data_IF_434770503516
#
_entry.id   IF_434770503516
#
_cell.length_a   1.000
_cell.length_b   1.000
_cell.length_c   1.000
_cell.angle_alpha   90.00
_cell.angle_beta   90.00
_cell.angle_gamma   90.00
#
_symmetry.space_group_name_H-M   'P 1'
#
loop_
_entity.id
_entity.type
_entity.pdbx_description
1 polymer ?
#
# COMPACT_ATOMS: atom_id res chain seq x y z
N UNK A 1 10.17 -20.59 -5.33
CA UNK A 1 9.43 -20.39 -4.55
C UNK A 1 8.45 -20.44 -5.60
N UNK A 2 7.88 -22.28 -5.72
CA UNK A 2 6.66 -22.52 -6.51
C UNK A 2 5.95 -23.91 -6.00
N UNK A 3 5.54 -23.46 -4.92
CA UNK A 3 4.43 -24.25 -4.30
C UNK A 3 3.24 -23.83 -4.78
N UNK A 4 2.51 -24.32 -5.75
CA UNK A 4 1.02 -24.45 -6.22
C UNK A 4 0.24 -25.21 -4.80
N UNK A 5 -0.78 -24.20 -4.26
CA UNK A 5 -1.49 -24.97 -3.05
C UNK A 5 -2.51 -25.75 -3.68
N UNK A 6 -3.12 -26.63 -2.83
CA UNK A 6 -3.72 -27.80 -3.46
C UNK A 6 -5.23 -27.00 -3.46
N UNK A 7 -6.08 -27.28 -4.72
CA UNK A 7 -6.77 -27.45 -5.74
C UNK A 7 -8.55 -27.61 -4.50
N UNK A 8 -8.99 -26.18 -4.37
CA UNK A 8 -10.16 -25.70 -3.61
C UNK A 8 -10.24 -25.24 -2.53
N UNK A 9 -9.23 -24.26 -2.27
CA UNK A 9 -9.01 -23.20 -1.66
C UNK A 9 -9.03 -22.23 -2.42
N UNK A 10 -9.61 -21.01 -2.57
CA UNK A 10 -9.38 -19.72 -3.06
C UNK A 10 -8.43 -19.18 -2.52
N UNK A 11 -7.03 -19.74 -2.62
CA UNK A 11 -6.01 -18.88 -2.11
C UNK A 11 -6.13 -17.09 -2.27
N UNK A 12 -7.00 -16.14 -1.39
CA UNK A 12 -6.74 -15.13 -1.37
C UNK A 12 -5.63 -14.33 -1.31
N UNK A 13 -4.49 -14.01 -2.22
CA UNK A 13 -2.98 -13.55 -1.83
C UNK A 13 -3.58 -11.97 -1.68
N UNK A 14 -3.15 -11.61 -0.96
CA UNK A 14 -2.58 -10.06 -0.34
C UNK A 14 -0.98 -9.88 -0.39
N UNK A 15 -0.99 -8.52 -0.89
CA UNK A 15 0.24 -8.09 -0.82
C UNK A 15 0.16 -7.11 -0.03
N UNK A 16 1.54 -6.94 0.97
CA UNK A 16 1.48 -5.41 1.90
C UNK A 16 2.88 -4.93 1.74
N UNK A 17 2.42 -3.95 1.67
CA UNK A 17 3.75 -2.93 1.46
C UNK A 17 4.29 -2.34 2.72
N UNK A 18 5.07 -2.23 3.25
CA UNK A 18 6.00 -1.44 4.20
C UNK A 18 7.18 -1.04 4.34
N UNK A 19 7.16 0.68 4.77
CA UNK A 19 8.45 0.93 4.36
C UNK A 19 9.36 0.41 5.61
N UNK A 20 10.65 0.00 5.18
CA UNK A 20 12.42 0.13 5.99
C UNK A 20 11.61 1.10 7.21
N UNK A 21 12.27 0.82 8.22
CA UNK A 21 12.25 1.87 9.56
C UNK A 21 10.45 1.70 10.33
N UNK A 22 9.68 1.35 9.58
CA UNK A 22 8.31 1.44 10.11
C UNK A 22 8.04 0.42 10.86
N UNK A 23 6.91 0.90 11.75
CA UNK A 23 7.12 -0.35 13.08
C UNK A 23 5.03 -0.59 12.71
N UNK A 24 5.03 -1.75 12.45
CA UNK A 24 3.69 -1.92 12.31
C UNK A 24 3.28 -2.02 13.91
N UNK A 25 1.76 -2.15 14.67
CA UNK A 25 0.99 -2.62 16.21
C UNK A 25 0.69 -3.80 15.36
N UNK A 26 0.70 -4.53 16.51
CA UNK A 26 0.51 -6.12 16.65
C UNK A 26 -0.81 -6.50 15.70
N UNK A 27 -1.94 -5.38 15.70
CA UNK A 27 -3.20 -5.70 14.99
C UNK A 27 -3.04 -4.87 13.49
N UNK A 28 -2.49 -4.00 13.37
CA UNK A 28 -2.20 -3.68 12.07
C UNK A 28 -2.69 -3.97 10.58
N UNK A 29 -1.79 -5.08 10.31
CA UNK A 29 -2.13 -5.80 9.21
C UNK A 29 -3.40 -6.79 9.49
N UNK A 30 -3.94 -7.48 10.43
CA UNK A 30 -5.28 -7.23 10.58
C UNK A 30 -6.36 -6.73 10.35
N UNK A 31 -6.44 -5.38 10.49
CA UNK A 31 -6.85 -4.33 10.08
C UNK A 31 -7.15 -3.88 8.88
N UNK A 32 -6.18 -3.87 8.30
CA UNK A 32 -6.21 -3.80 6.36
C UNK A 32 -6.58 -4.77 5.86
N UNK A 33 -6.70 -6.05 6.48
CA UNK A 33 -7.13 -7.57 6.17
C UNK A 33 -8.55 -7.33 6.13
N UNK A 34 -9.33 -7.16 7.40
CA UNK A 34 -10.47 -6.72 7.89
C UNK A 34 -11.12 -5.51 6.91
N UNK A 35 -10.77 -4.83 6.70
CA UNK A 35 -11.17 -3.73 5.75
C UNK A 35 -11.24 -4.38 4.27
N UNK A 36 -10.26 -4.84 3.90
CA UNK A 36 -11.12 -5.22 2.18
C UNK A 36 -11.64 -6.54 2.44
N UNK A 37 -11.80 -7.14 3.39
CA UNK A 37 -12.95 -8.40 3.79
C UNK A 37 -14.50 -7.65 4.23
N UNK A 38 -14.67 -6.42 4.21
CA UNK A 38 -15.63 -6.08 4.28
C UNK A 38 -16.29 -5.45 2.78
N UNK A 39 -15.41 -5.66 1.76
CA UNK A 39 -16.05 -5.30 0.60
C UNK A 39 -15.16 -6.03 -0.37
N UNK A 40 -15.70 -7.05 -1.48
CA UNK A 40 -14.65 -7.68 -1.98
C UNK A 40 -14.49 -6.76 -3.86
N UNK A 41 -14.70 -5.71 -3.44
CA UNK A 41 -14.22 -4.75 -4.67
C UNK A 41 -13.18 -4.25 -4.29
N UNK A 42 -12.97 -4.05 -2.89
CA UNK A 42 -11.85 -3.31 -2.72
C UNK A 42 -10.58 -3.68 -2.47
N UNK A 43 -9.65 -3.36 -3.99
CA UNK A 43 -8.16 -3.46 -4.67
C UNK A 43 -7.15 -3.25 -3.84
N UNK A 44 -7.46 -2.49 -3.00
CA UNK A 44 -6.50 -1.79 -1.66
C UNK A 44 -6.77 -1.02 -0.68
N UNK A 45 -6.24 -1.32 0.78
CA UNK A 45 -5.96 0.12 1.45
C UNK A 45 -5.14 0.41 1.91
N UNK A 46 -5.25 1.51 2.74
CA UNK A 46 -3.81 2.46 3.00
C UNK A 46 -3.99 2.26 5.08
N UNK A 47 -2.78 1.91 5.66
CA UNK A 47 -3.07 2.03 7.44
C UNK A 47 -2.78 3.64 7.65
N UNK A 48 -3.05 4.32 8.57
CA UNK A 48 -2.59 5.37 9.49
C UNK A 48 -1.20 5.45 9.60
N UNK A 49 -0.35 5.99 9.34
CA UNK A 49 1.19 6.35 9.53
C UNK A 49 1.29 7.51 10.53
N UNK A 50 2.20 7.55 11.85
CA UNK A 50 2.11 8.13 12.69
C UNK A 50 4.04 7.94 13.25
N UNK A 51 4.37 8.98 13.66
CA UNK A 51 5.98 9.02 14.18
C UNK A 51 5.60 8.65 15.46
N UNK A 52 6.77 8.21 15.85
CA UNK A 52 6.77 7.29 17.24
C UNK A 52 7.50 8.43 18.41
N UNK A 53 6.39 8.87 19.09
CA UNK A 53 6.52 9.76 20.16
C UNK A 53 7.61 8.92 21.26
N UNK A 54 7.93 8.08 21.19
CA UNK A 54 8.95 7.36 22.13
C UNK A 54 10.03 7.69 21.72
N UNK A 55 10.89 7.96 20.56
CA UNK A 55 12.12 8.78 20.02
C UNK A 55 12.11 10.22 20.19
N UNK A 56 10.67 10.92 20.11
CA UNK A 56 10.77 12.69 19.66
C UNK A 56 10.50 12.59 21.96
N UNK A 57 11.56 13.85 21.93
CA UNK A 57 11.56 14.59 22.95
C UNK A 57 10.25 15.30 23.00
N UNK A 58 10.01 15.32 25.14
CA UNK A 58 8.21 15.62 24.69
C UNK A 58 7.84 16.88 23.85
N UNK A 59 8.50 17.63 23.69
CA UNK A 59 8.39 18.54 22.32
C UNK A 59 8.53 18.39 21.01
N UNK A 60 7.61 17.83 20.18
CA UNK A 60 7.63 17.26 18.44
C UNK A 60 7.83 18.75 18.14
N UNK A 61 7.71 20.12 18.33
CA UNK A 61 8.36 21.58 17.71
C UNK A 61 9.59 21.75 17.70
N UNK A 62 10.59 21.15 18.97
CA UNK A 62 12.08 21.70 18.78
C UNK A 62 12.76 20.50 18.40
N UNK A 63 12.39 19.36 17.63
CA UNK A 63 13.08 18.91 16.48
C UNK A 63 12.61 18.72 15.51
N UNK A 64 13.09 19.72 14.60
CA UNK A 64 12.58 19.90 13.08
C UNK A 64 12.07 18.85 12.12
N UNK A 65 13.15 17.89 12.33
CA UNK A 65 13.22 16.24 11.70
C UNK A 65 12.18 15.49 12.29
N UNK A 66 11.69 15.76 13.35
CA UNK A 66 10.54 15.23 14.33
C UNK A 66 8.95 16.20 13.37
N UNK A 67 8.81 16.92 13.76
CA UNK A 67 7.79 17.91 13.39
C UNK A 67 7.55 17.62 11.81
N UNK A 68 8.69 17.67 11.06
CA UNK A 68 8.68 17.56 9.35
C UNK A 68 8.23 16.26 8.85
N UNK A 69 8.08 15.02 9.67
CA UNK A 69 7.63 13.68 9.52
C UNK A 69 6.11 14.03 10.26
N UNK A 70 6.17 14.41 11.07
CA UNK A 70 4.51 14.79 11.52
C UNK A 70 3.61 15.23 10.91
N UNK A 71 4.31 16.37 10.12
CA UNK A 71 3.44 16.95 9.26
C UNK A 71 3.25 16.25 7.69
N UNK A 72 4.15 15.59 7.38
CA UNK A 72 4.11 14.96 5.98
C UNK A 72 2.88 13.66 6.09
N UNK A 73 3.30 12.95 7.38
CA UNK A 73 2.56 11.96 7.46
C UNK A 73 1.04 11.96 8.17
N UNK A 74 0.54 13.22 8.61
CA UNK A 74 -0.39 13.56 9.50
C UNK A 74 -1.12 14.34 8.66
N UNK A 75 -0.72 15.92 8.16
CA UNK A 75 -1.21 16.51 7.84
C UNK A 75 -1.14 16.88 6.04
N UNK A 76 0.08 16.52 5.71
CA UNK A 76 0.27 16.58 3.64
C UNK A 76 -0.81 15.23 3.27
N UNK A 77 -0.45 14.00 4.55
CA UNK A 77 -1.30 12.65 3.22
C UNK A 77 -2.51 12.83 3.65
N UNK A 78 -3.48 13.60 4.35
CA UNK A 78 -4.64 14.19 4.96
C UNK A 78 -4.81 14.68 3.27
N UNK A 79 -4.49 16.18 3.69
CA UNK A 79 -4.53 17.18 2.20
C UNK A 79 -4.65 16.40 1.12
N UNK A 80 -3.67 15.28 0.67
CA UNK A 80 -3.36 14.90 -0.51
C UNK A 80 -4.41 13.82 -0.90
N UNK A 81 -4.51 12.69 0.19
CA UNK A 81 -5.54 12.25 0.02
C UNK A 81 -6.82 12.19 -0.49
N UNK A 82 -7.63 13.48 0.19
CA UNK A 82 -8.62 14.39 0.40
C UNK A 82 -8.57 14.58 -1.59
N UNK A 83 -7.56 15.08 -1.96
CA UNK A 83 -7.70 15.96 -3.11
C UNK A 83 -7.51 14.86 -4.28
N UNK A 84 -6.77 13.71 -4.01
CA UNK A 84 -7.15 13.00 -5.01
C UNK A 84 -8.42 12.00 -4.94
N UNK A 85 -9.26 12.03 -3.79
CA UNK A 85 -10.57 11.87 -3.84
C UNK A 85 -11.44 12.70 -4.68
N UNK A 86 -11.43 13.93 -4.62
CA UNK A 86 -12.44 14.81 -5.18
C UNK A 86 -11.76 14.78 -6.88
N UNK A 87 -10.63 14.03 -7.16
CA UNK A 87 -10.01 14.68 -8.57
C UNK A 87 -9.98 13.28 -9.19
N UNK A 88 -10.87 11.97 -8.71
CA UNK A 88 -11.08 11.04 -8.95
C UNK A 88 -9.33 9.93 -9.65
N UNK A 89 -8.30 10.89 -8.83
CA UNK A 89 -6.96 9.95 -9.30
C UNK A 89 -6.30 10.33 -8.01
N UNK A 90 -5.39 9.22 -8.59
CA UNK A 90 -4.13 8.79 -7.37
C UNK A 90 -3.08 9.07 -7.66
N UNK A 91 -2.07 10.11 -7.62
CA UNK A 91 -0.96 10.71 -7.74
C UNK A 91 -0.08 9.67 -7.76
N UNK A 92 -0.26 9.16 -6.37
CA UNK A 92 0.90 7.88 -5.71
C UNK A 92 0.34 6.53 -4.88
N UNK A 93 0.40 5.58 -5.52
CA UNK A 93 0.09 4.63 -4.89
C UNK A 93 0.69 4.74 -3.68
N UNK A 94 0.06 4.31 -2.22
CA UNK A 94 0.35 4.70 -0.93
C UNK A 94 1.44 3.68 -0.94
N UNK A 95 2.62 3.46 -0.64
CA UNK A 95 3.58 2.71 -0.37
C UNK A 95 4.17 2.34 0.74
N UNK A 96 3.99 3.44 1.48
CA UNK A 96 4.22 3.20 3.23
C UNK A 96 3.88 2.08 4.38
N UNK A 97 2.81 2.35 4.51
CA UNK A 97 1.76 1.37 4.81
C UNK A 97 0.73 0.76 4.54
N UNK A 98 0.68 0.28 3.48
CA UNK A 98 -0.38 -0.29 2.71
C UNK A 98 -0.80 -1.44 2.20
N UNK A 99 -2.15 -2.68 1.97
CA UNK A 99 -2.25 -3.86 1.35
C UNK A 99 -3.31 -3.77 -0.09
N UNK A 100 -2.85 -4.60 -0.63
CA UNK A 100 -3.58 -4.55 -1.85
C UNK A 100 -3.85 -6.41 -2.02
N UNK A 101 -5.08 -6.32 -2.53
CA UNK A 101 -5.91 -7.78 -3.21
C UNK A 101 -5.71 -7.98 -4.27
N UNK A 102 -4.81 -9.00 -4.50
CA UNK A 102 -4.86 -9.13 -5.75
C UNK A 102 -6.00 -9.56 -6.70
N UNK A 103 -7.12 -10.23 -5.92
CA UNK A 103 -8.30 -10.96 -6.81
C UNK A 103 -9.18 -10.12 -7.06
N UNK A 104 -9.29 -8.76 -6.89
CA UNK A 104 -9.93 -7.61 -6.75
C UNK A 104 -9.27 -6.55 -7.89
N UNK A 105 -7.81 -7.00 -8.41
CA UNK A 105 -6.38 -5.89 -9.28
C UNK A 105 -6.78 -6.63 -10.26
N UNK A 106 -7.15 -7.93 -10.55
CA UNK A 106 -7.09 -8.79 -11.78
C UNK A 106 -8.22 -8.99 -12.35
N UNK A 107 -8.73 -8.74 -14.08
CA UNK A 107 -9.70 -9.42 -14.72
C UNK A 107 -10.22 -11.32 -14.30
N UNK A 108 -10.82 -11.55 -14.07
CA UNK A 108 -11.38 -12.98 -13.60
C UNK A 108 -10.66 -13.65 -14.60
N UNK A 109 -10.51 -13.75 -15.40
CA UNK A 109 -9.47 -14.47 -17.28
C UNK A 109 -8.48 -14.40 -16.66
N UNK A 110 -7.77 -13.69 -15.79
CA UNK A 110 -6.48 -13.75 -15.59
C UNK A 110 -6.30 -14.61 -14.30
N UNK A 111 -5.94 -15.70 -13.95
CA UNK A 111 -5.54 -16.75 -12.56
C UNK A 111 -4.93 -15.69 -11.51
N UNK A 112 -4.95 -16.34 -10.58
CA UNK A 112 -4.19 -15.44 -9.34
C UNK A 112 -2.32 -15.39 -9.88
N UNK A 113 -2.10 -16.05 -10.92
CA UNK A 113 -0.40 -15.53 -10.74
C UNK A 113 -0.08 -15.12 -12.40
N UNK A 114 -0.97 -14.40 -12.64
CA UNK A 114 -0.82 -14.47 -14.11
C UNK A 114 0.01 -13.12 -14.61
N UNK A 115 1.11 -12.88 -15.11
CA UNK A 115 1.83 -11.84 -15.26
C UNK A 115 1.63 -10.35 -16.10
N UNK A 116 0.29 -11.01 -16.68
CA UNK A 116 0.22 -9.67 -17.24
C UNK A 116 -1.16 -8.83 -16.30
N UNK A 117 -1.13 -9.23 -14.86
CA UNK A 117 -2.06 -8.74 -14.08
C UNK A 117 -1.39 -7.00 -13.89
N UNK A 118 -2.51 -5.96 -13.90
CA UNK A 118 -2.20 -4.51 -13.46
C UNK A 118 -0.89 -4.19 -12.63
N UNK A 119 -1.10 -4.73 -11.40
CA UNK A 119 0.25 -4.29 -10.42
C UNK A 119 1.67 -5.39 -10.62
N UNK A 120 1.53 -6.23 -11.36
CA UNK A 120 2.90 -7.12 -11.70
C UNK A 120 3.79 -6.06 -12.85
N UNK A 121 3.26 -5.25 -13.82
CA UNK A 121 3.87 -4.32 -14.72
C UNK A 121 4.25 -3.68 -13.44
N UNK A 122 3.67 -2.61 -12.45
CA UNK A 122 3.90 -2.13 -11.24
C UNK A 122 5.17 -2.40 -10.62
N UNK A 123 4.88 -3.64 -10.51
CA UNK A 123 6.03 -4.13 -9.33
C UNK A 123 7.43 -4.21 -10.57
N UNK A 124 7.22 -4.35 -11.59
CA UNK A 124 8.14 -4.80 -12.40
C UNK A 124 8.98 -3.44 -12.69
N UNK A 125 8.42 -2.70 -12.46
CA UNK A 125 9.08 -0.91 -12.83
C UNK A 125 9.96 -0.81 -11.66
N UNK A 126 9.63 -1.55 -10.49
CA UNK A 126 10.50 -1.34 -9.22
C UNK A 126 11.11 -2.37 -8.76
N UNK A 127 11.17 -3.25 -9.78
CA UNK A 127 12.14 -4.21 -9.39
C UNK A 127 13.11 -4.17 -10.09
N UNK A 128 12.72 -3.84 -11.94
CA UNK A 128 13.53 -3.98 -12.87
C UNK A 128 13.92 -2.68 -13.65
N UNK A 129 14.79 -1.86 -12.93
CA UNK A 129 15.07 -0.67 -13.45
C UNK A 129 15.10 -0.45 -14.98
N UNK A 130 14.45 0.46 -15.55
CA UNK A 130 14.92 0.63 -17.46
C UNK A 130 14.11 -0.26 -17.90
N UNK A 131 12.84 -0.86 -17.42
CA UNK A 131 11.95 -1.70 -18.98
C UNK A 131 10.57 -0.91 -18.71
N UNK A 132 9.68 0.09 -17.51
CA UNK A 132 9.33 0.30 -17.84
C UNK A 132 8.79 2.09 -16.94
N UNK A 133 8.41 2.95 -17.75
CA UNK A 133 8.45 4.26 -16.72
C UNK A 133 7.75 4.55 -16.25
N UNK A 134 7.81 5.39 -14.79
CA UNK A 134 6.46 5.75 -13.66
C UNK A 134 5.19 5.75 -13.98
N UNK A 135 5.30 6.16 -15.48
CA UNK A 135 3.71 6.86 -16.22
C UNK A 135 3.33 5.66 -16.82
N UNK A 136 4.04 5.03 -17.17
CA UNK A 136 3.11 3.72 -18.00
C UNK A 136 2.97 2.45 -16.95
N UNK A 137 3.86 2.41 -15.51
CA UNK A 137 3.50 1.45 -14.80
C UNK A 137 2.36 1.61 -13.61
N UNK A 138 1.99 3.04 -13.46
CA UNK A 138 1.32 3.60 -12.78
C UNK A 138 -0.48 3.91 -13.47
N UNK A 139 -0.36 3.55 -14.61
CA UNK A 139 -1.50 3.09 -15.86
C UNK A 139 -1.76 1.64 -16.13
#
# INVERSE_FOLDING_TARGET
MNERAPAGVNEELYCVCLDAGTRPEETAIVKLINAMDKDRNVAGCCGEITVDKALAPKNVFYNWYVASQDFEYKVGNCLDKAFESVCGYISVLPGAFSAYRWSALSPPELGPTSDKRPIVPYFKSVTHGGVINPFYGNM
#
